data_IF_663541341266
#
_entry.id   IF_663541341266
#
_cell.length_a   1.000
_cell.length_b   1.000
_cell.length_c   1.000
_cell.angle_alpha   90.00
_cell.angle_beta   90.00
_cell.angle_gamma   90.00
#
_symmetry.space_group_name_H-M   'P 1'
#
loop_
_entity.id
_entity.type
_entity.pdbx_description
1 polymer ?
#
# COMPACT_ATOMS: atom_id res chain seq x y z
N UNK A 1 -0.34 15.98 -27.29
CA UNK A 1 -0.37 16.22 -25.95
C UNK A 1 1.06 17.17 -25.62
N UNK A 2 1.07 17.82 -25.00
CA UNK A 2 1.91 19.08 -24.44
C UNK A 2 3.51 17.49 -23.75
N UNK A 3 4.50 18.20 -23.83
CA UNK A 3 5.25 17.85 -23.07
C UNK A 3 4.93 18.08 -21.12
N UNK A 4 4.70 19.19 -20.99
CA UNK A 4 3.84 19.30 -19.70
C UNK A 4 2.49 18.19 -19.05
N UNK A 5 1.73 17.73 -20.29
CA UNK A 5 1.06 17.15 -19.69
C UNK A 5 1.48 15.37 -19.81
N UNK A 6 2.93 15.41 -20.57
CA UNK A 6 3.39 13.97 -20.37
C UNK A 6 3.75 13.94 -19.07
N UNK A 7 4.86 14.82 -18.61
CA UNK A 7 5.07 14.81 -17.24
C UNK A 7 4.47 14.63 -16.12
N UNK A 8 3.60 15.40 -15.71
CA UNK A 8 2.40 15.89 -15.20
C UNK A 8 1.35 13.98 -14.92
N UNK A 9 1.61 13.02 -16.28
CA UNK A 9 1.25 12.15 -16.25
C UNK A 9 1.79 10.77 -15.64
N UNK A 10 2.87 11.28 -15.96
CA UNK A 10 4.04 10.16 -14.82
C UNK A 10 4.28 10.67 -14.06
N UNK A 11 4.43 11.64 -13.19
CA UNK A 11 4.20 11.72 -11.69
C UNK A 11 3.18 11.21 -11.21
N UNK A 12 1.73 11.58 -11.75
CA UNK A 12 0.55 10.82 -10.96
C UNK A 12 0.58 9.62 -10.68
N UNK A 13 1.16 8.78 -12.07
CA UNK A 13 1.47 7.37 -11.94
C UNK A 13 2.07 6.75 -11.17
N UNK A 14 3.75 7.51 -11.10
CA UNK A 14 4.30 7.14 -10.11
C UNK A 14 3.75 7.22 -8.27
N UNK A 15 3.24 8.39 -8.37
CA UNK A 15 2.64 8.98 -6.66
C UNK A 15 1.35 7.83 -6.88
N UNK A 16 0.51 7.49 -7.72
CA UNK A 16 -0.38 6.20 -6.98
C UNK A 16 0.25 4.84 -6.62
N UNK A 17 1.35 4.40 -7.43
CA UNK A 17 2.11 3.41 -7.08
C UNK A 17 2.89 3.77 -5.72
N UNK A 18 3.26 4.82 -5.34
CA UNK A 18 3.94 4.62 -3.99
C UNK A 18 2.73 4.70 -3.31
N UNK A 19 1.49 5.42 -3.38
CA UNK A 19 0.63 5.53 -2.48
C UNK A 19 -0.43 4.26 -2.17
N UNK A 20 -0.86 3.16 -3.41
CA UNK A 20 -0.67 1.26 -2.94
C UNK A 20 0.44 0.77 -2.48
N UNK A 21 1.83 0.91 -2.26
CA UNK A 21 2.68 0.60 -1.57
C UNK A 21 2.49 0.91 -0.03
N UNK A 22 2.45 1.71 0.16
CA UNK A 22 2.31 2.98 1.63
C UNK A 22 1.00 2.22 2.16
N UNK A 23 0.46 1.81 2.07
CA UNK A 23 -1.11 1.81 1.79
C UNK A 23 -0.79 0.13 2.74
N UNK A 24 -0.13 -0.62 1.75
CA UNK A 24 0.04 -2.26 1.81
C UNK A 24 1.03 -2.64 3.00
N UNK A 25 2.05 -1.33 2.56
CA UNK A 25 3.04 -1.80 3.92
C UNK A 25 2.39 -1.41 5.78
N UNK A 26 1.63 -0.12 5.48
CA UNK A 26 0.77 -0.21 6.80
C UNK A 26 0.15 -1.38 6.99
N UNK A 27 -1.05 -1.94 6.39
CA UNK A 27 -1.84 -2.96 6.81
C UNK A 27 -0.85 -4.42 7.45
N UNK A 28 0.66 -4.40 6.52
CA UNK A 28 1.09 -5.71 6.73
C UNK A 28 2.48 -5.75 8.01
N UNK A 29 2.04 -4.44 8.62
CA UNK A 29 2.65 -4.40 9.48
C UNK A 29 2.42 -3.52 10.53
N UNK A 30 0.55 -3.58 10.91
CA UNK A 30 -0.02 -2.96 11.68
C UNK A 30 -0.17 -4.13 12.64
N UNK A 31 -0.06 -2.89 13.97
CA UNK A 31 -0.20 -3.97 15.42
C UNK A 31 -1.43 -4.29 16.05
N UNK A 32 -1.73 -5.06 16.79
CA UNK A 32 -3.39 -5.35 17.09
C UNK A 32 -3.54 -4.47 18.23
N UNK A 33 -4.93 -3.53 18.26
CA UNK A 33 -4.57 -1.97 19.11
C UNK A 33 -6.44 -2.55 19.53
N UNK A 34 -6.86 -2.74 20.89
CA UNK A 34 -7.89 -2.67 21.73
C UNK A 34 -9.08 -4.01 21.26
N UNK A 35 -7.82 -4.88 21.44
CA UNK A 35 -8.40 -5.96 21.18
C UNK A 35 -9.49 -6.65 19.49
N UNK A 36 -8.43 -5.84 18.40
CA UNK A 36 -8.84 -5.79 16.98
C UNK A 36 -7.33 -6.33 16.25
N UNK A 37 -7.79 -7.47 15.57
CA UNK A 37 -6.86 -8.56 15.01
C UNK A 37 -6.42 -7.56 13.51
N UNK A 38 -5.13 -7.85 13.77
CA UNK A 38 -4.45 -7.18 12.21
C UNK A 38 -4.79 -8.46 11.09
N UNK A 39 -4.52 -7.56 10.05
CA UNK A 39 -4.90 -8.54 8.60
C UNK A 39 -3.87 -9.44 9.02
N UNK A 40 -2.43 -9.99 9.86
CA UNK A 40 -2.04 -11.16 9.42
C UNK A 40 -2.22 -12.03 10.82
N UNK A 41 -2.51 -11.11 11.43
CA UNK A 41 -3.51 -12.21 12.30
C UNK A 41 -4.88 -13.31 12.39
N UNK A 42 -5.49 -12.53 11.06
CA UNK A 42 -6.72 -13.16 10.13
C UNK A 42 -6.46 -14.13 9.78
N UNK A 43 -5.17 -13.70 8.48
CA UNK A 43 -4.64 -14.99 7.57
C UNK A 43 -3.29 -14.93 8.15
N UNK A 44 -2.80 -15.96 8.58
CA UNK A 44 -1.57 -16.00 8.69
C UNK A 44 -0.87 -16.65 7.55
N UNK A 45 -2.16 -18.08 6.98
CA UNK A 45 -1.18 -18.84 6.31
C UNK A 45 -0.76 -18.19 4.72
N UNK A 46 -0.67 -16.71 4.49
CA UNK A 46 -0.76 -16.06 3.43
C UNK A 46 0.91 -15.18 3.45
N UNK A 47 1.23 -15.58 4.78
CA UNK A 47 2.72 -15.33 5.26
C UNK A 47 3.92 -16.58 5.12
N UNK A 48 3.44 -17.78 5.22
CA UNK A 48 4.21 -18.87 4.89
C UNK A 48 4.03 -19.52 6.38
N UNK A 49 4.58 -20.78 6.68
CA UNK A 49 4.66 -21.53 7.31
C UNK A 49 5.91 -21.54 8.80
#
# INVERSE_FOLDING_TARGET
MSAETQLVTAVGAAAADCLARAVLAGVLNAQPVAGIPTYRDMFPGAFGS
#
